data_IF_832234972768
#
_entry.id   IF_832234972768
#
_cell.length_a   1.000
_cell.length_b   1.000
_cell.length_c   1.000
_cell.angle_alpha   90.00
_cell.angle_beta   90.00
_cell.angle_gamma   90.00
#
_symmetry.space_group_name_H-M   'P 1'
#
loop_
_entity.id
_entity.type
_entity.pdbx_description
1 polymer ?
#
# COMPACT_ATOMS: atom_id res chain seq x y z
N UNK A 1 61.98 -79.89 -5.20
CA UNK A 1 61.08 -78.99 -5.60
C UNK A 1 60.90 -77.35 -5.85
N UNK A 2 61.51 -76.89 -6.50
CA UNK A 2 61.55 -75.48 -6.25
C UNK A 2 60.42 -75.18 -7.04
N UNK A 3 60.11 -73.58 -6.38
CA UNK A 3 59.27 -72.89 -6.79
C UNK A 3 59.60 -71.96 -7.64
N UNK A 4 59.89 -71.71 -8.47
CA UNK A 4 60.04 -70.10 -8.97
C UNK A 4 59.03 -68.98 -9.30
N UNK A 5 59.50 -67.79 -8.95
CA UNK A 5 58.56 -66.77 -8.50
C UNK A 5 58.63 -65.91 -9.63
N UNK A 6 57.62 -66.34 -10.94
CA UNK A 6 57.57 -65.46 -11.82
C UNK A 6 57.41 -63.78 -11.23
N UNK A 7 58.13 -62.88 -11.58
CA UNK A 7 57.92 -61.57 -11.34
C UNK A 7 57.78 -60.81 -12.47
N UNK A 8 56.28 -59.98 -12.51
CA UNK A 8 55.67 -59.82 -13.45
C UNK A 8 56.12 -58.23 -13.44
N UNK A 9 57.11 -57.86 -14.66
CA UNK A 9 58.04 -56.71 -14.95
C UNK A 9 56.71 -55.97 -15.04
N UNK A 10 56.23 -54.45 -15.04
CA UNK A 10 55.00 -53.50 -15.43
C UNK A 10 56.31 -53.08 -16.47
N UNK A 11 55.57 -52.36 -17.79
CA UNK A 11 55.97 -51.42 -18.26
C UNK A 11 56.12 -50.13 -17.85
N UNK A 12 57.81 -49.69 -17.94
CA UNK A 12 57.61 -48.14 -18.00
C UNK A 12 56.33 -47.15 -18.27
N UNK A 13 56.88 -46.79 -16.85
CA UNK A 13 55.09 -45.24 -16.87
C UNK A 13 55.77 -44.64 -18.14
N UNK A 14 54.39 -43.81 -19.61
CA UNK A 14 54.82 -43.41 -20.19
C UNK A 14 54.78 -41.93 -19.72
N UNK A 15 55.71 -41.21 -20.12
CA UNK A 15 55.99 -39.72 -19.71
C UNK A 15 55.34 -38.90 -20.46
N UNK A 16 54.14 -38.24 -20.05
CA UNK A 16 53.52 -37.56 -20.78
C UNK A 16 54.11 -36.47 -20.98
N UNK A 17 54.38 -35.82 -22.27
CA UNK A 17 55.76 -34.66 -22.43
C UNK A 17 55.14 -33.47 -21.85
N UNK A 18 55.45 -32.62 -20.77
CA UNK A 18 54.61 -31.31 -20.16
C UNK A 18 54.04 -30.30 -21.23
N UNK A 19 53.27 -30.12 -20.65
CA UNK A 19 52.34 -29.37 -21.92
C UNK A 19 52.52 -28.14 -21.88
N UNK A 20 52.66 -27.89 -23.44
CA UNK A 20 53.39 -26.52 -23.90
C UNK A 20 53.02 -25.41 -22.40
N UNK A 21 53.45 -24.81 -21.95
CA UNK A 21 53.55 -23.32 -21.29
C UNK A 21 53.33 -22.22 -22.22
N UNK A 22 51.80 -22.45 -22.98
CA UNK A 22 51.14 -21.08 -23.01
C UNK A 22 51.72 -19.61 -22.22
N UNK A 23 52.65 -18.79 -23.25
CA UNK A 23 52.46 -17.71 -22.54
C UNK A 23 51.70 -16.73 -21.92
N UNK A 24 52.00 -16.25 -20.72
CA UNK A 24 51.41 -15.41 -19.71
C UNK A 24 50.06 -14.61 -20.48
N UNK A 25 50.71 -13.73 -21.26
CA UNK A 25 50.06 -12.62 -21.82
C UNK A 25 48.91 -13.21 -22.62
N UNK A 26 48.90 -14.70 -23.79
CA UNK A 26 48.37 -15.24 -24.46
C UNK A 26 46.88 -15.91 -23.73
N UNK A 27 46.83 -16.19 -22.54
CA UNK A 27 45.82 -16.77 -22.00
C UNK A 27 44.80 -15.31 -21.09
N UNK A 28 45.42 -14.26 -21.51
CA UNK A 28 44.57 -13.22 -21.04
C UNK A 28 44.61 -12.54 -21.89
N UNK A 29 44.64 -12.36 -23.49
CA UNK A 29 44.56 -11.58 -24.65
C UNK A 29 43.85 -12.25 -24.99
N UNK A 30 43.54 -13.84 -25.30
CA UNK A 30 42.23 -13.87 -25.73
C UNK A 30 40.95 -13.67 -25.05
N UNK A 31 40.36 -14.12 -23.88
CA UNK A 31 39.42 -13.68 -23.22
C UNK A 31 39.32 -12.19 -23.24
N UNK A 32 40.35 -11.37 -23.34
CA UNK A 32 40.23 -10.02 -23.70
C UNK A 32 39.27 -9.73 -25.13
N UNK A 33 39.80 -10.71 -25.91
CA UNK A 33 39.25 -9.91 -27.24
C UNK A 33 38.14 -10.28 -27.24
N UNK A 34 37.62 -11.31 -26.73
CA UNK A 34 35.88 -11.63 -26.70
C UNK A 34 35.03 -10.56 -25.71
N UNK A 35 35.95 -9.89 -24.76
CA UNK A 35 35.15 -9.17 -24.22
C UNK A 35 35.36 -7.84 -24.03
N UNK A 36 36.11 -7.63 -26.04
CA UNK A 36 36.35 -5.94 -26.05
C UNK A 36 35.48 -5.60 -26.44
N UNK A 37 34.55 -6.00 -27.55
CA UNK A 37 33.08 -5.13 -27.93
C UNK A 37 32.39 -4.95 -26.77
N UNK A 38 32.29 -6.20 -25.87
CA UNK A 38 31.02 -5.70 -24.86
C UNK A 38 31.52 -4.87 -23.52
N UNK A 39 32.60 -4.58 -22.89
CA UNK A 39 33.57 -3.44 -22.30
C UNK A 39 33.94 -2.22 -23.53
N UNK A 40 33.86 -2.06 -24.27
CA UNK A 40 34.01 -1.01 -25.61
C UNK A 40 32.30 -0.36 -25.19
N UNK A 41 31.55 -1.17 -25.37
CA UNK A 41 30.24 -0.43 -25.12
C UNK A 41 29.68 -0.04 -24.13
N UNK A 42 30.06 -1.18 -22.58
CA UNK A 42 30.15 -0.79 -21.25
C UNK A 42 30.85 0.46 -20.99
N UNK A 43 32.23 1.07 -21.64
CA UNK A 43 32.96 2.31 -21.56
C UNK A 43 32.07 3.04 -22.01
N UNK A 44 31.51 3.10 -23.15
CA UNK A 44 31.05 4.63 -24.00
C UNK A 44 29.69 4.73 -23.51
N UNK A 45 29.09 3.67 -23.37
CA UNK A 45 27.60 4.04 -23.12
C UNK A 45 27.19 4.09 -21.50
N UNK A 46 27.60 3.64 -20.51
CA UNK A 46 27.94 3.52 -18.64
C UNK A 46 28.96 4.38 -18.70
N UNK A 47 30.26 4.36 -19.04
CA UNK A 47 30.99 4.52 -17.68
C UNK A 47 31.38 5.72 -18.27
N UNK A 48 31.64 5.90 -19.31
CA UNK A 48 31.52 7.55 -19.72
C UNK A 48 30.48 8.46 -19.50
N UNK A 49 29.06 8.55 -19.39
CA UNK A 49 28.23 8.90 -19.28
C UNK A 49 27.77 8.78 -17.79
N UNK A 50 28.21 8.28 -16.59
CA UNK A 50 28.65 8.40 -15.44
C UNK A 50 29.61 9.22 -15.02
N UNK A 51 30.72 8.76 -15.46
CA UNK A 51 31.80 10.16 -15.18
C UNK A 51 31.17 11.90 -15.63
N UNK A 52 30.99 12.05 -16.89
CA UNK A 52 30.01 13.34 -17.32
C UNK A 52 29.13 13.48 -16.37
N UNK A 53 28.42 12.93 -15.72
CA UNK A 53 27.75 13.49 -14.85
C UNK A 53 28.43 13.54 -13.56
N UNK A 54 29.20 13.38 -13.00
CA UNK A 54 29.84 13.19 -11.44
C UNK A 54 30.92 14.62 -11.95
N UNK A 55 31.50 14.76 -13.20
CA UNK A 55 31.90 15.87 -13.79
C UNK A 55 30.71 17.31 -13.52
N UNK A 56 29.61 16.90 -14.16
CA UNK A 56 28.55 17.87 -14.02
C UNK A 56 28.50 18.38 -12.48
N UNK A 57 28.24 17.54 -11.74
CA UNK A 57 27.83 17.94 -10.34
C UNK A 57 28.94 19.12 -9.83
N UNK A 58 29.72 19.45 -10.76
CA UNK A 58 30.46 20.77 -10.08
C UNK A 58 30.12 22.35 -11.36
N UNK A 59 28.96 22.11 -12.07
CA UNK A 59 28.85 22.92 -13.16
C UNK A 59 27.66 23.45 -12.76
N UNK A 60 27.23 25.17 -13.37
CA UNK A 60 25.67 25.29 -13.10
C UNK A 60 24.84 24.83 -14.15
N UNK A 61 25.47 24.94 -15.42
CA UNK A 61 24.79 25.02 -16.46
C UNK A 61 24.81 23.64 -17.20
N UNK A 62 23.75 23.20 -18.07
CA UNK A 62 24.03 21.76 -18.82
C UNK A 62 24.79 21.47 -20.23
N UNK A 63 25.79 22.70 -20.22
CA UNK A 63 26.85 22.45 -21.60
C UNK A 63 28.11 22.17 -20.46
N UNK A 64 27.95 22.44 -19.16
CA UNK A 64 29.49 21.95 -18.52
C UNK A 64 30.57 23.34 -18.61
N UNK A 65 29.97 24.49 -19.16
CA UNK A 65 30.89 25.97 -19.19
C UNK A 65 31.31 26.57 -17.91
N UNK A 66 30.22 26.61 -17.18
CA UNK A 66 30.01 27.49 -16.02
C UNK A 66 30.42 26.75 -14.93
N UNK A 67 31.79 26.46 -14.27
CA UNK A 67 32.33 25.69 -12.92
C UNK A 67 31.83 26.69 -11.79
N UNK A 68 31.08 25.75 -10.45
CA UNK A 68 30.52 26.45 -9.33
C UNK A 68 31.09 25.88 -8.45
N UNK A 69 32.19 24.65 -8.56
CA UNK A 69 33.00 23.75 -7.74
C UNK A 69 31.78 22.97 -6.59
N UNK A 70 32.01 22.96 -5.44
CA UNK A 70 30.96 22.55 -4.72
C UNK A 70 29.51 23.14 -4.26
N UNK A 71 29.07 24.70 -5.15
CA UNK A 71 27.77 24.99 -4.86
C UNK A 71 26.42 24.24 -4.82
N UNK A 72 26.65 23.17 -5.86
CA UNK A 72 25.51 22.48 -5.92
C UNK A 72 25.43 21.32 -4.60
N UNK A 73 26.47 20.82 -4.39
CA UNK A 73 26.72 19.75 -3.22
C UNK A 73 26.10 20.48 -1.78
N UNK A 74 26.46 22.02 -1.75
CA UNK A 74 25.82 22.89 -0.45
C UNK A 74 24.48 23.17 -0.35
N UNK A 75 24.18 23.31 -1.61
CA UNK A 75 22.52 23.71 -1.71
C UNK A 75 21.77 22.23 -1.96
N UNK A 76 22.15 20.87 -2.15
CA UNK A 76 21.57 19.75 -2.03
C UNK A 76 21.82 19.34 -0.78
N UNK A 77 22.84 19.52 0.10
CA UNK A 77 22.69 19.42 1.55
C UNK A 77 21.67 20.13 2.78
N UNK A 78 21.35 21.43 1.63
CA UNK A 78 20.49 22.48 2.49
C UNK A 78 18.77 22.20 1.67
N UNK A 79 18.56 21.50 0.98
CA UNK A 79 17.21 21.30 0.81
C UNK A 79 16.82 20.52 0.98
N UNK A 80 15.26 21.01 1.53
CA UNK A 80 14.46 20.33 2.47
C UNK A 80 14.03 18.83 1.56
N UNK A 81 13.42 19.48 0.08
CA UNK A 81 13.06 18.39 -0.47
C UNK A 81 14.32 17.49 -0.67
N UNK A 82 15.55 17.22 -0.38
CA UNK A 82 16.60 16.59 -1.01
C UNK A 82 16.50 15.34 0.25
N UNK A 83 16.35 16.09 1.73
CA UNK A 83 16.50 15.54 3.06
C UNK A 83 15.54 14.79 2.92
N UNK A 84 14.29 15.07 2.51
CA UNK A 84 12.61 14.37 2.39
C UNK A 84 12.88 12.98 1.61
N UNK A 85 13.49 13.24 0.63
CA UNK A 85 13.68 12.45 -0.35
C UNK A 85 15.12 11.36 0.12
N UNK A 86 15.94 11.86 0.75
CA UNK A 86 17.08 11.11 1.61
C UNK A 86 16.28 10.20 2.57
N UNK A 87 15.45 10.78 3.49
CA UNK A 87 14.73 9.82 4.40
C UNK A 87 14.01 8.97 3.68
N UNK A 88 13.01 9.46 2.70
CA UNK A 88 12.35 8.43 2.17
C UNK A 88 13.12 6.89 1.76
N UNK A 89 14.29 7.37 0.76
CA UNK A 89 15.02 6.43 0.26
C UNK A 89 15.44 5.19 1.64
N UNK A 90 15.53 5.77 2.76
CA UNK A 90 16.15 4.84 3.38
C UNK A 90 15.33 4.25 4.12
N UNK A 91 13.56 4.51 4.30
CA UNK A 91 12.73 3.95 4.75
C UNK A 91 12.25 2.87 3.53
N UNK A 92 12.55 3.38 2.51
CA UNK A 92 12.30 2.31 1.15
C UNK A 92 13.24 1.10 1.37
N UNK A 93 14.46 1.62 1.88
CA UNK A 93 15.94 0.28 2.06
C UNK A 93 15.43 -0.47 3.05
N UNK A 94 15.12 -0.14 3.97
CA UNK A 94 14.60 -0.95 5.59
C UNK A 94 13.50 -1.67 5.04
N UNK A 95 12.41 -1.18 4.05
CA UNK A 95 11.18 -1.46 3.90
C UNK A 95 10.73 -2.39 3.56
N UNK A 96 11.08 -2.06 1.91
CA UNK A 96 10.58 -2.95 0.87
C UNK A 96 11.17 -4.48 0.32
N UNK A 97 12.77 -4.22 0.48
CA UNK A 97 13.31 -5.24 0.15
C UNK A 97 13.34 -6.71 1.30
N UNK A 98 12.98 -5.82 2.40
CA UNK A 98 13.02 -7.08 3.58
C UNK A 98 11.45 -7.55 3.19
N UNK A 99 10.33 -6.80 3.31
CA UNK A 99 9.33 -7.13 3.09
C UNK A 99 9.18 -8.18 1.62
N UNK A 100 9.66 -7.96 0.67
CA UNK A 100 9.22 -8.60 -0.65
C UNK A 100 10.34 -9.99 -0.16
N UNK A 101 11.42 -10.13 0.42
CA UNK A 101 12.33 -11.21 0.62
C UNK A 101 11.03 -12.21 1.82
N UNK A 102 10.90 -11.50 2.30
CA UNK A 102 10.20 -12.31 3.70
C UNK A 102 8.71 -12.68 3.40
N UNK A 103 8.13 -11.98 2.53
CA UNK A 103 6.48 -12.68 1.64
C UNK A 103 7.16 -13.39 0.62
N UNK A 104 8.10 -13.31 0.04
CA UNK A 104 8.56 -13.87 -1.44
C UNK A 104 8.87 -15.09 -0.78
N UNK A 105 9.66 -15.09 0.33
CA UNK A 105 10.17 -16.29 0.73
C UNK A 105 8.62 -17.59 1.59
N UNK A 106 7.78 -16.71 2.73
CA UNK A 106 6.75 -17.79 3.02
C UNK A 106 5.79 -18.14 1.32
N UNK A 107 5.45 -17.27 0.63
CA UNK A 107 5.00 -17.43 -0.71
C UNK A 107 5.67 -18.89 -1.01
N UNK A 108 7.06 -18.63 -1.49
CA UNK A 108 7.33 -19.68 -1.92
C UNK A 108 7.03 -21.49 -1.28
N UNK A 109 7.20 -21.27 0.00
CA UNK A 109 7.09 -22.39 1.10
C UNK A 109 5.54 -22.77 1.13
N UNK A 110 4.19 -22.10 1.05
CA UNK A 110 3.31 -22.08 0.71
C UNK A 110 3.09 -22.86 -0.47
N UNK A 111 3.61 -22.35 -1.33
CA UNK A 111 2.92 -23.12 -3.00
C UNK A 111 4.12 -24.26 -3.23
N UNK A 112 5.01 -24.72 -2.74
CA UNK A 112 5.24 -25.81 -2.54
C UNK A 112 4.53 -27.09 -2.23
N UNK A 113 3.51 -26.64 -1.54
CA UNK A 113 2.52 -27.75 -0.92
C UNK A 113 1.53 -27.85 -1.90
N UNK A 114 1.06 -27.23 -2.77
CA UNK A 114 -0.23 -26.69 -3.41
C UNK A 114 -0.08 -27.72 -4.63
N UNK A 115 -0.90 -28.55 -5.50
CA UNK A 115 -1.06 -29.45 -6.75
C UNK A 115 -1.55 -28.66 -6.95
N UNK A 116 -2.19 -27.17 -7.24
CA UNK A 116 -2.06 -26.60 -8.88
C UNK A 116 -1.11 -25.17 -8.50
N UNK A 117 0.34 -25.14 -7.69
CA UNK A 117 1.23 -24.62 -7.42
C UNK A 117 1.50 -23.57 -8.67
N UNK A 118 2.27 -24.44 -10.11
CA UNK A 118 2.01 -23.40 -11.57
C UNK A 118 0.73 -22.41 -11.78
N UNK A 119 -0.63 -22.51 -11.25
CA UNK A 119 -1.53 -21.85 -11.86
C UNK A 119 -1.69 -20.42 -11.14
N UNK A 120 -1.10 -20.59 -9.46
CA UNK A 120 -0.68 -19.34 -8.14
C UNK A 120 0.60 -19.07 -8.99
N UNK A 121 1.64 -19.55 -9.13
CA UNK A 121 3.00 -19.08 -9.53
C UNK A 121 2.40 -18.11 -10.29
N UNK A 122 1.89 -18.10 -11.25
CA UNK A 122 1.63 -17.69 -12.42
C UNK A 122 0.80 -16.60 -12.14
N UNK A 123 -0.24 -16.37 -11.41
CA UNK A 123 -0.88 -15.01 -11.31
C UNK A 123 -0.13 -14.38 -10.12
N UNK A 124 0.82 -14.58 -9.57
CA UNK A 124 1.29 -13.46 -8.92
C UNK A 124 2.40 -13.44 -9.23
N UNK A 125 3.04 -13.81 -10.01
CA UNK A 125 3.69 -13.52 -10.95
C UNK A 125 4.14 -12.36 -12.24
N UNK A 126 2.02 -12.56 -12.59
CA UNK A 126 1.44 -11.41 -13.60
C UNK A 126 1.62 -9.62 -13.07
N UNK A 127 1.86 -9.65 -12.05
CA UNK A 127 2.06 -7.73 -11.95
C UNK A 127 3.21 -7.43 -12.27
N UNK A 128 4.50 -8.10 -12.37
CA UNK A 128 5.63 -7.76 -12.59
C UNK A 128 6.07 -7.63 -14.36
N UNK A 129 4.93 -8.02 -15.13
CA UNK A 129 4.81 -8.00 -16.52
C UNK A 129 4.04 -6.93 -16.98
N UNK A 130 3.65 -6.10 -16.29
CA UNK A 130 2.54 -5.11 -15.78
C UNK A 130 3.87 -3.58 -15.61
N UNK A 131 4.21 -2.53 -16.81
CA UNK A 131 5.65 -1.58 -16.53
C UNK A 131 4.39 -0.98 -15.05
N UNK A 132 5.74 -0.28 -14.08
CA UNK A 132 5.63 0.30 -12.91
C UNK A 132 4.76 1.62 -13.17
N UNK A 133 4.65 2.41 -14.37
CA UNK A 133 3.39 3.31 -14.70
C UNK A 133 2.06 3.10 -14.35
N UNK A 134 1.99 1.95 -15.43
CA UNK A 134 0.45 1.45 -15.02
C UNK A 134 0.49 1.10 -13.67
N UNK A 135 0.98 0.29 -13.35
CA UNK A 135 1.24 -0.17 -11.75
C UNK A 135 0.59 0.96 -10.59
N UNK A 136 1.02 2.05 -11.34
CA UNK A 136 0.99 3.16 -10.48
C UNK A 136 -0.41 3.56 -11.01
N UNK A 137 -1.53 3.65 -11.95
CA UNK A 137 -2.08 4.34 -12.20
C UNK A 137 -3.51 3.01 -11.58
N UNK A 138 -3.13 1.67 -11.79
CA UNK A 138 -4.09 1.02 -10.82
C UNK A 138 -4.32 1.05 -9.29
N UNK A 139 -2.79 1.41 -8.41
CA UNK A 139 -3.29 1.56 -7.54
C UNK A 139 -3.81 2.74 -6.87
N UNK A 140 -3.44 3.93 -7.90
CA UNK A 140 -3.98 5.43 -7.86
C UNK A 140 -5.94 5.12 -7.64
N UNK A 141 -6.22 4.23 -8.42
CA UNK A 141 -7.48 3.95 -8.45
C UNK A 141 -8.17 3.18 -7.15
N UNK A 142 -6.88 2.16 -6.39
CA UNK A 142 -7.48 1.56 -5.98
C UNK A 142 -7.23 1.61 -4.12
N UNK A 143 -6.59 3.13 -4.43
CA UNK A 143 -6.29 3.91 -2.92
C UNK A 143 -7.09 5.38 -3.09
N UNK A 144 -8.37 5.40 -3.92
CA UNK A 144 -9.13 6.17 -3.81
C UNK A 144 -10.01 6.25 -2.32
N UNK A 145 -9.87 7.62 -2.14
CA UNK A 145 -10.59 7.96 -0.57
C UNK A 145 -12.05 7.65 -0.33
N UNK A 146 -12.84 7.78 -1.89
CA UNK A 146 -13.85 7.33 -1.21
C UNK A 146 -14.46 5.84 -1.58
N UNK A 147 -14.71 5.51 -0.54
CA UNK A 147 -15.33 3.60 -0.21
C UNK A 147 -16.08 3.04 -1.26
N UNK A 148 -16.80 4.28 -2.41
CA UNK A 148 -17.91 3.63 -3.56
C UNK A 148 -16.42 3.90 -4.46
N UNK A 149 -15.75 4.08 -4.42
CA UNK A 149 -14.59 4.47 -5.58
C UNK A 149 -13.68 3.25 -5.68
N UNK A 150 -13.03 3.49 -4.09
CA UNK A 150 -11.52 3.07 -3.94
C UNK A 150 -11.41 1.47 -3.34
N UNK A 151 -11.31 0.56 -3.84
CA UNK A 151 -11.74 -0.74 -3.30
C UNK A 151 -11.23 -1.43 -1.89
N UNK A 152 -9.88 -0.58 -1.59
CA UNK A 152 -9.13 -0.85 -0.19
C UNK A 152 -10.32 -0.18 0.92
N UNK A 153 -11.12 1.27 0.63
CA UNK A 153 -11.87 2.16 1.35
C UNK A 153 -13.06 1.51 1.45
N UNK A 154 -13.45 0.36 -0.05
CA UNK A 154 -14.54 -0.47 0.39
C UNK A 154 -14.99 -1.41 0.88
N UNK A 155 -13.25 -2.38 1.05
CA UNK A 155 -13.36 -3.22 1.61
C UNK A 155 -13.68 -2.87 3.58
N UNK A 156 -12.57 -1.84 3.93
CA UNK A 156 -12.60 -1.24 5.06
C UNK A 156 -13.69 -0.71 5.32
N UNK A 157 -14.69 0.02 4.64
CA UNK A 157 -16.15 0.33 5.23
C UNK A 157 -16.94 -0.55 5.57
N UNK A 158 -16.99 -1.67 4.86
CA UNK A 158 -17.54 -3.00 5.17
C UNK A 158 -17.26 -3.66 5.93
N UNK A 159 -16.29 -3.76 6.93
CA UNK A 159 -15.80 -4.05 8.39
C UNK A 159 -16.37 -3.33 8.86
N UNK A 160 -15.85 -1.61 8.98
CA UNK A 160 -16.20 -0.94 10.14
C UNK A 160 -18.15 -0.48 9.53
N UNK A 161 -18.72 -0.48 9.08
CA UNK A 161 -19.52 -0.93 8.89
C UNK A 161 -21.01 -1.86 10.20
N UNK A 162 -19.72 -3.23 10.25
CA UNK A 162 -20.28 -4.35 10.76
C UNK A 162 -20.22 -3.39 12.67
N UNK A 163 -19.41 -2.89 12.73
CA UNK A 163 -19.90 -2.02 14.22
C UNK A 163 -20.36 -0.92 14.60
N UNK A 164 -19.96 -0.40 13.58
CA UNK A 164 -20.39 1.24 13.41
C UNK A 164 -21.97 1.74 12.19
N UNK A 165 -22.67 1.25 11.72
CA UNK A 165 -23.68 1.71 11.42
C UNK A 165 -23.89 2.88 11.36
N UNK A 166 -23.96 3.62 10.01
CA UNK A 166 -23.98 4.64 9.41
C UNK A 166 -25.65 5.31 10.19
N UNK A 167 -26.02 6.39 10.10
CA UNK A 167 -27.08 7.37 10.36
C UNK A 167 -27.96 7.19 9.09
N UNK A 168 -29.24 7.18 9.26
CA UNK A 168 -30.20 7.32 8.17
C UNK A 168 -30.53 8.81 7.58
N UNK A 169 -29.71 9.83 8.34
CA UNK A 169 -29.78 11.18 7.82
C UNK A 169 -28.79 11.91 8.38
N UNK A 170 -27.41 11.76 7.57
CA UNK A 170 -26.56 12.05 8.01
C UNK A 170 -26.19 14.06 8.10
N UNK A 171 -27.10 14.00 7.07
CA UNK A 171 -27.03 15.63 6.43
C UNK A 171 -28.01 16.55 6.98
N UNK A 172 -28.99 15.90 7.77
CA UNK A 172 -30.08 16.93 8.38
C UNK A 172 -30.13 17.94 8.95
N UNK A 173 -31.24 18.78 9.31
CA UNK A 173 -31.16 19.59 9.83
C UNK A 173 -32.48 19.43 10.76
N UNK A 174 -32.68 20.74 11.84
CA UNK A 174 -34.02 20.38 13.23
C UNK A 174 -34.58 21.16 12.32
N UNK A 175 -36.06 20.99 12.05
CA UNK A 175 -37.06 21.64 11.19
C UNK A 175 -38.24 22.76 12.31
N UNK A 176 -39.21 22.74 12.23
CA UNK A 176 -39.58 23.97 13.21
C UNK A 176 -40.08 23.12 14.41
N UNK A 177 -40.34 23.50 15.27
CA UNK A 177 -40.64 22.97 17.10
C UNK A 177 -39.54 22.10 17.31
N UNK A 178 -38.21 21.67 16.91
CA UNK A 178 -37.01 21.24 17.46
C UNK A 178 -35.79 22.14 17.88
N UNK A 179 -35.20 21.60 19.20
CA UNK A 179 -33.89 22.15 19.18
C UNK A 179 -33.12 22.04 18.57
N UNK A 180 -31.62 22.53 18.36
CA UNK A 180 -30.15 22.20 17.83
C UNK A 180 -30.08 20.82 17.87
N UNK A 181 -30.57 20.34 19.04
CA UNK A 181 -30.06 18.86 19.26
C UNK A 181 -31.21 17.56 18.90
N UNK A 182 -32.59 18.36 18.12
CA UNK A 182 -33.59 17.32 17.50
C UNK A 182 -34.28 17.07 18.35
N UNK A 183 -34.72 17.55 19.63
CA UNK A 183 -35.48 17.79 20.63
C UNK A 183 -36.46 18.14 20.44
N UNK A 184 -37.82 17.50 20.78
CA UNK A 184 -38.65 18.71 20.95
C UNK A 184 -38.71 20.13 22.22
N UNK A 185 -38.99 21.13 21.62
CA UNK A 185 -38.73 22.54 22.37
C UNK A 185 -40.19 22.49 23.78
N UNK A 186 -41.36 21.94 22.79
CA UNK A 186 -41.80 21.78 23.83
C UNK A 186 -42.87 20.11 24.68
N UNK A 187 -42.09 19.74 25.99
CA UNK A 187 -42.75 18.58 26.03
C UNK A 187 -43.94 18.36 25.95
N UNK A 188 -44.13 17.16 25.96
CA UNK A 188 -45.52 16.29 25.52
C UNK A 188 -46.40 15.38 26.71
N UNK A 189 -47.37 15.36 26.82
CA UNK A 189 -48.05 14.39 28.06
C UNK A 189 -48.88 12.83 27.03
N UNK A 190 -48.27 12.05 28.15
CA UNK A 190 -49.25 11.01 28.05
C UNK A 190 -50.41 11.35 27.13
N UNK A 191 -50.82 10.21 25.97
CA UNK A 191 -51.39 10.61 24.61
C UNK A 191 -51.41 11.64 23.69
N UNK A 192 -49.85 12.40 23.72
CA UNK A 192 -49.72 13.27 23.25
C UNK A 192 -49.17 12.87 21.71
N UNK A 193 -48.89 13.82 20.22
CA UNK A 193 -48.55 13.24 19.20
C UNK A 193 -47.36 14.19 19.26
N UNK A 194 -45.78 13.56 19.19
CA UNK A 194 -44.80 14.00 18.71
C UNK A 194 -44.45 14.53 17.13
N UNK A 195 -44.08 15.52 16.90
CA UNK A 195 -43.61 15.70 15.38
C UNK A 195 -42.27 16.54 15.06
N UNK A 196 -41.87 15.81 14.72
CA UNK A 196 -40.26 15.63 14.57
C UNK A 196 -39.95 16.00 13.13
N UNK A 197 -40.06 17.30 13.14
CA UNK A 197 -39.78 17.97 11.41
C UNK A 197 -38.00 17.53 11.30
N UNK A 198 -37.64 17.25 10.07
CA UNK A 198 -36.61 17.42 9.98
C UNK A 198 -36.40 17.96 8.64
N UNK A 199 -34.97 19.28 8.09
CA UNK A 199 -35.02 19.86 7.03
C UNK A 199 -33.47 19.39 6.77
N UNK A 200 -33.13 19.80 5.25
CA UNK A 200 -31.99 20.09 4.23
C UNK A 200 -31.80 18.26 3.87
N UNK A 201 -32.33 17.72 3.64
CA UNK A 201 -32.28 16.13 3.30
C UNK A 201 -32.77 16.33 1.97
N UNK A 202 -31.73 16.17 1.29
CA UNK A 202 -32.21 16.21 -0.60
C UNK A 202 -32.63 15.00 -1.04
N UNK A 203 -33.49 14.99 -1.71
CA UNK A 203 -34.48 14.10 -2.50
C UNK A 203 -33.80 12.57 -2.39
N UNK A 204 -32.72 12.64 -3.25
CA UNK A 204 -31.93 11.25 -3.25
C UNK A 204 -31.23 11.23 -2.13
N UNK A 205 -31.23 11.79 -0.94
CA UNK A 205 -30.48 11.65 0.12
C UNK A 205 -31.97 10.65 1.29
N UNK A 206 -33.20 10.82 0.80
CA UNK A 206 -34.64 9.86 1.46
C UNK A 206 -34.01 8.77 1.51
N UNK A 207 -33.92 7.87 2.80
CA UNK A 207 -34.09 6.45 2.75
C UNK A 207 -34.88 5.68 2.15
N UNK A 208 -34.56 4.91 1.64
CA UNK A 208 -35.37 3.61 0.49
C UNK A 208 -36.53 3.02 1.36
N UNK A 209 -37.79 2.82 0.65
CA UNK A 209 -38.41 2.61 0.97
C UNK A 209 -39.97 4.14 1.94
N UNK A 210 -39.56 4.73 1.75
CA UNK A 210 -40.24 6.16 2.36
C UNK A 210 -41.86 6.19 1.63
N UNK A 211 -42.38 6.40 2.57
CA UNK A 211 -43.83 6.42 2.27
C UNK A 211 -44.18 7.77 2.33
N UNK A 212 -45.46 8.38 2.06
CA UNK A 212 -46.48 9.87 2.55
C UNK A 212 -46.23 9.49 3.87
N UNK A 213 -46.01 10.84 4.56
CA UNK A 213 -45.93 11.31 6.06
C UNK A 213 -47.70 11.19 6.40
N UNK A 214 -47.42 10.26 7.84
CA UNK A 214 -49.00 10.29 8.39
C UNK A 214 -48.69 10.90 9.94
N UNK A 215 -49.44 12.07 10.15
CA UNK A 215 -49.96 11.95 11.22
C UNK A 215 -50.36 11.29 12.44
N UNK A 216 -50.17 10.21 13.31
CA UNK A 216 -50.40 9.39 14.02
C UNK A 216 -51.64 10.13 14.93
N UNK A 217 -52.66 9.00 14.93
CA UNK A 217 -53.72 9.83 16.49
C UNK A 217 -53.28 9.51 17.42
N UNK A 218 -53.89 10.78 18.85
CA UNK A 218 -53.57 10.33 19.76
C UNK A 218 -54.48 9.25 20.35
N UNK A 219 -53.36 8.33 21.29
CA UNK A 219 -53.88 7.38 21.93
C UNK A 219 -53.60 7.41 23.53
N UNK A 220 -54.78 7.15 23.95
CA UNK A 220 -54.77 6.98 25.30
C UNK A 220 -53.19 6.49 26.09
N UNK A 221 -52.27 6.54 27.26
CA UNK A 221 -51.31 5.70 27.65
C UNK A 221 -50.27 5.44 26.75
N UNK A 222 -50.15 6.31 25.23
CA UNK A 222 -49.29 6.27 24.72
C UNK A 222 -48.90 7.40 24.19
N UNK A 223 -47.54 7.65 23.58
CA UNK A 223 -47.22 8.86 23.00
C UNK A 223 -47.02 7.87 21.57
N UNK A 224 -47.48 8.90 20.64
CA UNK A 224 -47.14 8.57 19.26
C UNK A 224 -46.81 9.24 18.48
N UNK A 225 -46.04 9.55 17.21
CA UNK A 225 -45.60 10.60 16.38
C UNK A 225 -44.89 10.15 15.10
N UNK A 226 -44.84 11.16 14.78
CA UNK A 226 -44.09 10.96 12.86
C UNK A 226 -42.45 11.99 12.87
N UNK A 227 -41.70 11.41 12.26
CA UNK A 227 -40.69 11.76 11.82
C UNK A 227 -40.64 12.12 10.41
N UNK A 228 -40.82 13.50 9.64
CA UNK A 228 -40.56 13.78 7.94
C UNK A 228 -39.79 14.59 7.57
N UNK A 229 -39.31 14.51 6.48
CA UNK A 229 -38.82 15.50 5.57
C UNK A 229 -40.03 17.02 5.36
N UNK A 230 -39.53 17.77 6.09
CA UNK A 230 -40.65 18.87 5.92
C UNK A 230 -40.25 19.86 5.02
N UNK A 231 -40.80 19.34 3.50
CA UNK A 231 -39.95 20.02 1.98
C UNK A 231 -41.57 19.48 0.97
N UNK A 232 -41.66 21.00 0.96
CA UNK A 232 -42.83 20.74 -0.28
C UNK A 232 -42.43 21.55 -1.37
N UNK A 233 -42.36 21.08 -2.99
CA UNK A 233 -42.03 21.86 -3.54
C UNK A 233 -42.97 22.92 -4.00
N UNK A 234 -42.61 23.93 -4.01
CA UNK A 234 -43.68 25.28 -4.36
C UNK A 234 -44.07 26.17 -3.06
N UNK A 235 -43.27 25.49 -2.03
CA UNK A 235 -43.96 26.17 -0.64
C UNK A 235 -44.93 25.57 0.00
N UNK A 236 -44.40 25.26 1.47
CA UNK A 236 -45.25 24.60 2.46
C UNK A 236 -45.57 24.76 3.76
N UNK A 237 -46.02 24.98 4.79
CA UNK A 237 -46.40 25.00 6.01
C UNK A 237 -45.25 24.50 7.24
N UNK A 238 -44.12 25.44 7.18
CA UNK A 238 -43.32 24.58 8.06
C UNK A 238 -43.87 23.77 9.49
N UNK A 239 -43.85 22.53 9.87
CA UNK A 239 -43.68 21.70 11.32
C UNK A 239 -45.26 21.17 10.86
N UNK A 240 -46.05 21.27 9.54
CA UNK A 240 -46.98 20.32 9.34
C UNK A 240 -46.93 19.41 8.29
N UNK A 241 -47.27 18.10 8.66
CA UNK A 241 -47.25 17.12 7.31
C UNK A 241 -47.98 17.70 6.87
N UNK A 242 -47.87 17.40 4.74
CA UNK A 242 -48.50 17.74 4.06
C UNK A 242 -48.33 16.54 3.20
N UNK A 243 -49.54 17.17 1.80
CA UNK A 243 -49.65 15.82 1.19
C UNK A 243 -48.22 16.13 0.54
N UNK A 244 -47.66 15.06 0.14
CA UNK A 244 -46.41 15.03 -0.61
C UNK A 244 -44.63 14.84 -0.28
N UNK A 245 -44.90 15.10 1.40
CA UNK A 245 -44.06 14.91 2.17
C UNK A 245 -44.09 13.34 2.70
N UNK A 246 -42.79 13.23 2.71
CA UNK A 246 -42.45 11.69 3.22
C UNK A 246 -41.52 11.23 4.35
N UNK A 247 -42.37 10.28 5.14
CA UNK A 247 -41.97 10.30 6.14
C UNK A 247 -40.65 9.51 6.34
N UNK A 248 -39.72 9.43 7.13
CA UNK A 248 -38.46 9.06 7.09
C UNK A 248 -38.29 7.80 8.00
N UNK A 249 -37.97 6.76 7.31
CA UNK A 249 -38.19 5.36 7.78
C UNK A 249 -36.58 4.97 8.41
N UNK A 250 -36.74 3.83 9.61
CA UNK A 250 -35.49 3.55 10.33
C UNK A 250 -34.98 4.77 11.51
N UNK A 251 -35.55 5.82 11.23
CA UNK A 251 -34.66 6.92 12.28
C UNK A 251 -35.25 6.45 13.51
N UNK A 252 -33.93 6.90 14.64
CA UNK A 252 -34.21 6.09 16.13
C UNK A 252 -34.28 7.35 16.74
N UNK A 253 -35.73 6.98 18.02
CA UNK A 253 -36.26 8.43 18.44
C UNK A 253 -36.07 7.34 19.63
N UNK A 254 -35.82 8.86 20.66
CA UNK A 254 -35.58 8.44 21.92
C UNK A 254 -36.84 9.36 22.95
N UNK A 255 -37.49 8.68 23.74
CA UNK A 255 -38.12 9.70 25.04
C UNK A 255 -37.10 9.99 25.83
N UNK A 256 -37.40 11.32 26.34
CA UNK A 256 -36.71 11.43 27.44
C UNK A 256 -37.45 12.10 29.09
N UNK A 257 -37.37 11.87 29.66
CA UNK A 257 -38.00 12.32 31.54
C UNK A 257 -36.99 12.96 31.80
N UNK A 258 -36.71 14.02 32.14
CA UNK A 258 -36.00 14.70 33.31
C UNK A 258 -34.90 14.33 32.78
N UNK A 259 -34.23 14.48 31.60
CA UNK A 259 -33.25 14.38 30.43
C UNK A 259 -32.64 13.28 30.65
N UNK A 260 -33.58 12.31 31.35
CA UNK A 260 -33.22 10.52 31.56
C UNK A 260 -34.02 9.95 30.33
N UNK A 261 -33.09 9.66 29.05
CA UNK A 261 -34.06 8.41 28.81
C UNK A 261 -35.21 7.04 29.12
N UNK A 262 -35.85 7.24 28.92
CA UNK A 262 -37.30 5.99 29.04
C UNK A 262 -37.69 5.34 28.21
N UNK A 263 -36.82 5.62 26.85
CA UNK A 263 -37.57 4.55 25.83
C UNK A 263 -37.11 4.84 24.70
N UNK A 264 -36.91 3.86 23.67
CA UNK A 264 -36.02 4.19 22.17
C UNK A 264 -36.92 3.41 21.53
N UNK A 265 -36.85 3.92 20.38
CA UNK A 265 -37.79 3.37 18.82
C UNK A 265 -37.54 3.84 17.69
N UNK A 266 -37.56 3.05 16.50
CA UNK A 266 -37.83 3.64 15.32
C UNK A 266 -38.38 3.96 14.73
N UNK A 267 -38.55 4.55 13.47
CA UNK A 267 -39.75 5.31 12.78
C UNK A 267 -40.15 4.12 11.50
N UNK A 268 -41.44 3.80 11.32
CA UNK A 268 -41.71 3.04 9.77
C UNK A 268 -41.33 3.76 9.01
N UNK A 269 -42.28 3.51 7.72
CA UNK A 269 -42.31 3.66 6.42
C UNK A 269 -42.58 5.06 6.00
N UNK A 270 -43.24 5.31 6.78
CA UNK A 270 -44.56 6.58 7.05
C UNK A 270 -43.98 7.39 7.91
N UNK A 271 -42.62 7.19 8.45
CA UNK A 271 -42.19 7.80 9.28
C UNK A 271 -42.90 7.91 10.97
N UNK A 272 -43.40 6.81 11.10
CA UNK A 272 -44.94 7.09 12.31
C UNK A 272 -44.09 6.37 13.32
N UNK A 273 -43.82 6.70 14.58
CA UNK A 273 -43.34 5.75 15.57
C UNK A 273 -44.60 6.03 17.24
N UNK A 274 -44.09 4.85 17.48
CA UNK A 274 -45.02 4.73 18.92
C UNK A 274 -44.25 4.63 20.15
N UNK A 275 -44.58 5.06 21.61
CA UNK A 275 -44.01 4.35 22.87
C UNK A 275 -45.20 3.96 23.71
N UNK A 276 -45.32 2.75 24.04
CA UNK A 276 -46.49 2.01 24.79
C UNK A 276 -45.65 2.37 26.26
N UNK A 277 -47.25 2.37 26.99
CA UNK A 277 -46.99 2.07 28.49
C UNK A 277 -46.89 3.35 29.18
N UNK A 278 -47.33 4.88 28.60
CA UNK A 278 -46.78 5.84 29.11
C UNK A 278 -47.50 6.85 30.09
N UNK A 279 -47.06 6.86 31.30
CA UNK A 279 -48.14 7.62 31.94
C UNK A 279 -47.85 9.04 32.55
N UNK A 280 -48.48 10.21 32.60
CA UNK A 280 -48.01 11.59 33.33
C UNK A 280 -47.72 12.70 32.34
N UNK A 281 -46.95 13.45 32.67
CA UNK A 281 -46.78 14.19 31.10
C UNK A 281 -44.99 14.65 31.52
N UNK A 282 -44.79 15.89 30.63
CA UNK A 282 -43.28 16.40 30.77
C UNK A 282 -41.93 15.49 30.17
N UNK A 283 -42.58 14.37 28.85
CA UNK A 283 -42.05 13.69 28.33
C UNK A 283 -41.11 14.71 26.76
N UNK A 284 -39.65 14.30 26.40
CA UNK A 284 -39.52 15.24 25.63
C UNK A 284 -39.36 14.03 24.34
N UNK A 285 -39.48 14.35 22.80
CA UNK A 285 -39.42 13.02 21.96
C UNK A 285 -37.96 13.91 21.43
N UNK A 286 -36.89 13.16 21.03
CA UNK A 286 -35.87 13.31 20.22
C UNK A 286 -35.13 12.21 19.26
N UNK A 287 -35.00 13.34 18.17
CA UNK A 287 -34.25 11.95 17.56
C UNK A 287 -32.62 11.59 18.02
N UNK A 288 -32.38 10.03 18.09
CA UNK A 288 -31.19 9.95 18.27
C UNK A 288 -29.92 10.41 17.91
N UNK A 289 -28.90 10.67 18.53
CA UNK A 289 -27.47 11.12 17.87
C UNK A 289 -26.89 10.33 16.88
N UNK A 290 -27.43 8.80 17.03
CA UNK A 290 -27.30 7.76 15.87
C UNK A 290 -27.88 7.94 14.17
N UNK A 291 -28.67 8.49 14.59
CA UNK A 291 -29.66 9.26 13.36
C UNK A 291 -28.97 9.53 12.23
N UNK A 292 -28.09 10.36 13.14
CA UNK A 292 -27.59 11.46 11.89
C UNK A 292 -25.83 11.14 12.17
N UNK A 293 -24.96 10.19 12.25
CA UNK A 293 -24.10 9.71 12.01
C UNK A 293 -23.41 9.18 10.96
N UNK A 294 -22.95 10.28 10.22
CA UNK A 294 -22.16 10.54 9.18
C UNK A 294 -21.46 9.50 8.66
N UNK A 295 -21.48 8.90 7.29
CA UNK A 295 -21.18 7.57 6.81
C UNK A 295 -19.47 7.53 7.06
N UNK A 296 -18.84 6.36 7.18
CA UNK A 296 -17.16 6.57 7.05
C UNK A 296 -16.67 7.16 5.88
N UNK A 297 -15.81 7.90 5.50
CA UNK A 297 -15.59 8.79 4.66
C UNK A 297 -14.08 7.95 3.80
N UNK A 298 -13.70 7.20 4.53
CA UNK A 298 -12.75 6.54 3.94
C UNK A 298 -11.05 6.59 4.46
N UNK A 299 -9.89 5.96 4.35
CA UNK A 299 -8.35 6.17 4.35
C UNK A 299 -7.86 7.41 3.70
N UNK A 300 -7.71 8.11 3.32
CA UNK A 300 -6.56 8.76 3.12
C UNK A 300 -5.32 8.60 2.81
N UNK A 301 -4.97 7.20 2.31
CA UNK A 301 -4.13 6.35 1.41
C UNK A 301 -2.84 7.22 1.12
N UNK A 302 -3.52 8.52 0.07
CA UNK A 302 -2.84 9.30 -0.26
C UNK A 302 -2.41 10.52 0.17
N UNK A 303 -2.78 10.55 1.15
CA UNK A 303 -2.01 11.77 2.00
C UNK A 303 -0.92 11.86 2.22
N UNK A 304 -0.33 13.30 3.06
CA UNK A 304 0.70 13.64 3.10
C UNK A 304 1.50 12.33 4.26
N UNK A 305 0.68 11.90 5.48
CA UNK A 305 1.27 10.62 6.42
C UNK A 305 1.56 9.43 5.93
N UNK A 306 0.65 8.99 4.69
CA UNK A 306 0.30 7.43 4.37
C UNK A 306 1.12 7.32 2.93
N UNK A 307 0.82 8.41 2.10
CA UNK A 307 1.38 7.92 0.37
C UNK A 307 2.80 7.11 0.62
N UNK A 308 3.60 7.46 1.05
CA UNK A 308 4.55 6.62 1.08
C UNK A 308 5.04 5.43 1.32
N UNK A 309 3.93 5.09 2.21
CA UNK A 309 3.90 3.92 3.02
C UNK A 309 2.67 3.22 1.71
N UNK A 310 2.02 3.53 0.99
CA UNK A 310 1.07 3.23 0.40
C UNK A 310 1.57 2.77 -1.10
N UNK A 311 2.60 3.69 -1.37
CA UNK A 311 3.45 3.19 -2.47
C UNK A 311 4.47 1.99 -2.25
N UNK A 312 5.16 2.08 -1.26
CA UNK A 312 6.05 0.90 -0.47
C UNK A 312 5.07 -0.11 -0.91
N UNK A 313 3.86 -0.34 -0.69
CA UNK A 313 2.82 -1.10 -0.72
C UNK A 313 2.58 -1.96 -2.29
N UNK A 314 2.42 -0.83 -2.74
CA UNK A 314 1.96 -1.47 -4.45
C UNK A 314 3.28 -1.84 -5.28
N UNK A 315 4.29 -1.43 -4.42
CA UNK A 315 5.85 -2.11 -5.12
C UNK A 315 6.04 -3.53 -4.15
N UNK A 316 6.01 -3.79 -3.34
CA UNK A 316 5.97 -4.98 -2.73
C UNK A 316 5.21 -6.06 -3.48
N UNK A 317 3.29 -5.78 -3.62
CA UNK A 317 2.72 -6.22 -4.35
C UNK A 317 3.52 -7.05 -6.17
N UNK A 318 3.69 -5.89 -5.99
CA UNK A 318 4.40 -6.04 -7.54
C UNK A 318 5.65 -6.75 -7.98
N UNK A 319 6.71 -6.55 -7.03
CA UNK A 319 7.89 -7.27 -6.97
C UNK A 319 7.79 -8.73 -5.98
N UNK A 320 7.11 -9.14 -5.10
CA UNK A 320 6.74 -10.32 -4.23
C UNK A 320 6.86 -11.46 -5.55
N UNK A 321 5.74 -11.58 -6.18
CA UNK A 321 5.91 -12.95 -7.43
C UNK A 321 7.32 -13.35 -7.94
N UNK A 322 8.56 -12.23 -8.01
CA UNK A 322 9.94 -12.88 -8.86
C UNK A 322 10.00 -12.58 -7.59
N UNK A 323 10.53 -12.39 -5.93
CA UNK A 323 10.75 -13.13 -4.48
C UNK A 323 10.50 -14.21 -4.72
N UNK A 324 9.23 -14.98 -4.86
CA UNK A 324 8.59 -15.87 -4.94
C UNK A 324 9.06 -17.54 -5.58
N UNK A 325 8.89 -16.69 -6.92
CA UNK A 325 9.30 -17.89 -8.22
C UNK A 325 10.91 -18.05 -7.73
N UNK A 326 12.05 -17.12 -7.56
CA UNK A 326 13.32 -17.20 -7.45
C UNK A 326 13.60 -17.74 -6.19
N UNK A 327 13.37 -17.82 -5.09
CA UNK A 327 13.08 -18.66 -4.00
C UNK A 327 12.41 -19.72 -3.89
N UNK A 328 11.82 -19.70 -4.80
CA UNK A 328 11.22 -21.41 -5.25
C UNK A 328 12.11 -22.14 -5.34
N UNK A 329 12.43 -21.48 -6.61
CA UNK A 329 13.38 -22.71 -7.09
C UNK A 329 14.57 -22.82 -6.58
N UNK A 330 15.27 -21.86 -5.80
CA UNK A 330 16.24 -22.26 -4.57
C UNK A 330 15.84 -23.21 -3.67
N UNK A 331 14.48 -23.56 -2.97
CA UNK A 331 14.17 -24.14 -2.38
C UNK A 331 14.09 -26.02 -3.37
N UNK A 332 13.79 -25.70 -4.27
CA UNK A 332 13.73 -26.74 -5.28
C UNK A 332 14.91 -27.59 -5.33
N UNK A 333 15.96 -26.64 -5.11
CA UNK A 333 17.14 -27.26 -5.09
C UNK A 333 18.18 -27.84 -3.95
N UNK A 334 17.38 -27.87 -2.82
CA UNK A 334 17.90 -28.31 -1.56
C UNK A 334 17.65 -29.75 -1.75
N UNK A 335 18.81 -30.39 -1.28
CA UNK A 335 18.13 -32.03 -1.36
C UNK A 335 17.25 -32.61 -0.58
N UNK A 336 16.38 -33.57 -0.79
CA UNK A 336 15.95 -33.82 0.05
C UNK A 336 16.14 -34.96 1.32
N UNK A 337 17.58 -35.51 0.68
CA UNK A 337 18.19 -36.16 1.90
C UNK A 337 18.76 -35.29 2.85
N UNK A 338 18.76 -34.32 3.14
CA UNK A 338 19.12 -33.51 3.82
C UNK A 338 17.97 -33.08 4.88
N UNK A 339 16.63 -32.89 4.11
CA UNK A 339 15.87 -32.60 4.84
C UNK A 339 15.39 -33.60 5.61
N UNK A 340 15.37 -34.93 5.31
CA UNK A 340 15.17 -36.74 5.72
C UNK A 340 15.89 -36.93 7.01
N UNK A 341 17.14 -36.50 6.92
CA UNK A 341 18.38 -36.73 7.77
C UNK A 341 18.47 -35.70 8.44
N UNK A 342 17.54 -34.35 8.64
CA UNK A 342 17.12 -33.64 10.16
C UNK A 342 15.64 -33.93 10.56
N UNK A 343 14.98 -34.64 9.90
CA UNK A 343 13.89 -35.26 10.60
C UNK A 343 14.31 -36.82 11.26
N UNK A 344 14.98 -37.08 10.88
CA UNK A 344 15.44 -38.18 11.69
C UNK A 344 16.38 -38.10 12.80
N UNK A 345 17.05 -36.96 12.68
CA UNK A 345 17.87 -36.30 13.95
C UNK A 345 16.75 -35.91 15.29
N UNK A 346 15.14 -36.18 15.13
CA UNK A 346 14.30 -34.76 15.66
C UNK A 346 13.97 -34.06 15.36
N UNK A 347 14.34 -33.00 14.18
CA UNK A 347 13.78 -31.68 14.03
C UNK A 347 13.20 -31.85 13.76
N UNK A 348 11.79 -30.93 14.46
CA UNK A 348 10.22 -30.34 13.61
C UNK A 348 10.72 -29.65 12.92
N UNK A 349 9.47 -29.07 12.20
CA UNK A 349 9.26 -28.43 10.66
C UNK A 349 9.84 -27.26 11.30
N UNK A 350 9.49 -26.63 12.07
CA UNK A 350 9.98 -25.24 12.17
C UNK A 350 11.32 -25.16 12.38
N UNK A 351 11.86 -26.10 13.15
CA UNK A 351 13.45 -26.51 13.72
C UNK A 351 14.47 -26.38 12.60
N UNK A 352 13.74 -27.15 12.14
CA UNK A 352 14.25 -27.68 10.20
C UNK A 352 14.45 -26.38 9.33
N UNK A 353 13.28 -25.95 8.77
CA UNK A 353 13.22 -24.12 8.28
C UNK A 353 14.00 -23.60 9.02
N UNK A 354 14.38 -23.64 9.87
CA UNK A 354 15.07 -22.11 10.96
C UNK A 354 16.40 -22.38 10.69
N UNK A 355 16.79 -23.66 11.21
CA UNK A 355 18.31 -24.00 11.24
C UNK A 355 18.99 -25.11 9.96
N UNK A 356 18.26 -25.60 9.16
CA UNK A 356 18.84 -26.03 7.34
C UNK A 356 18.26 -25.41 6.58
N UNK A 357 16.95 -24.94 6.30
CA UNK A 357 16.30 -24.60 4.65
C UNK A 357 16.91 -23.04 4.54
N UNK A 358 16.92 -22.40 5.81
CA UNK A 358 16.89 -20.34 5.56
C UNK A 358 18.47 -20.36 5.55
N UNK A 359 19.19 -21.50 6.30
CA UNK A 359 21.04 -21.11 5.75
C UNK A 359 20.98 -21.84 4.52
N UNK A 360 20.85 -22.56 4.05
CA UNK A 360 21.15 -23.27 2.34
C UNK A 360 20.60 -22.49 1.99
N UNK A 361 19.37 -21.33 2.05
CA UNK A 361 19.28 -20.69 0.72
C UNK A 361 19.31 -19.51 0.78
N UNK A 362 20.54 -18.77 1.83
CA UNK A 362 20.81 -17.61 2.06
C UNK A 362 21.46 -17.48 0.81
N UNK A 363 22.26 -17.61 0.44
CA UNK A 363 23.01 -17.25 -1.37
C UNK A 363 21.67 -17.02 -2.55
N UNK A 364 20.68 -17.58 -1.94
CA UNK A 364 19.82 -16.92 -3.07
C UNK A 364 18.53 -16.10 -2.42
N UNK A 365 18.76 -16.26 -1.13
CA UNK A 365 17.61 -14.85 -0.61
C UNK A 365 18.55 -13.85 -0.47
N UNK A 366 20.18 -13.62 -0.94
CA UNK A 366 20.42 -12.71 -0.58
C UNK A 366 20.76 -12.07 -2.20
N UNK A 367 20.85 -12.70 -3.03
CA UNK A 367 20.82 -12.23 -4.22
C UNK A 367 19.25 -11.68 -4.88
N UNK A 368 17.97 -12.22 -4.02
CA UNK A 368 16.81 -11.45 -3.98
C UNK A 368 17.33 -10.30 -3.61
N UNK A 369 17.26 -10.14 -2.41
CA UNK A 369 17.45 -8.79 -1.80
C UNK A 369 18.36 -7.56 -2.29
N UNK A 370 19.54 -8.20 -2.66
CA UNK A 370 20.35 -7.05 -3.18
C UNK A 370 20.16 -6.45 -4.71
N UNK A 371 19.28 -7.82 -5.39
CA UNK A 371 18.17 -7.04 -6.25
C UNK A 371 17.47 -5.91 -6.23
N UNK A 372 16.67 -6.51 -5.41
CA UNK A 372 15.43 -4.88 -4.41
C UNK A 372 15.86 -3.94 -3.91
N UNK A 373 17.37 -4.17 -3.20
CA UNK A 373 17.34 -3.17 -3.16
C UNK A 373 17.87 -2.19 -4.00
N UNK A 374 18.30 -2.61 -5.47
CA UNK A 374 19.29 -2.10 -6.79
C UNK A 374 17.78 -1.20 -6.94
N UNK A 375 16.65 -2.14 -7.19
CA UNK A 375 15.60 -1.65 -7.57
C UNK A 375 14.70 -0.12 -6.96
N UNK A 376 14.83 -0.08 -5.92
CA UNK A 376 14.38 0.36 -4.61
C UNK A 376 15.15 2.07 -4.78
N UNK A 377 16.51 1.64 -4.85
CA UNK A 377 17.17 3.38 -5.24
C UNK A 377 16.96 3.91 -6.25
N UNK A 378 16.50 3.38 -7.19
CA UNK A 378 16.17 3.61 -8.32
C UNK A 378 14.70 3.95 -8.80
N UNK A 379 13.84 4.07 -7.52
CA UNK A 379 12.52 4.16 -7.82
C UNK A 379 12.01 5.37 -8.08
N UNK A 380 11.37 5.41 -8.96
CA UNK A 380 10.53 6.83 -10.17
C UNK A 380 9.22 7.00 -10.26
N UNK A 381 8.86 5.87 -11.41
CA UNK A 381 7.63 5.55 -11.85
C UNK A 381 6.80 5.45 -10.87
N UNK A 382 6.82 4.17 -10.39
CA UNK A 382 5.70 4.24 -9.64
C UNK A 382 5.16 5.43 -8.21
N UNK A 383 6.35 6.31 -7.90
CA UNK A 383 5.88 7.39 -7.19
C UNK A 383 5.47 8.70 -8.18
N UNK A 384 5.91 8.61 -9.36
CA UNK A 384 5.19 9.57 -10.35
C UNK A 384 3.65 9.54 -10.65
N UNK A 385 3.41 8.23 -10.80
CA UNK A 385 1.91 7.75 -10.98
C UNK A 385 1.17 7.57 -9.95
N UNK A 386 1.46 7.58 -8.67
CA UNK A 386 0.58 7.26 -7.66
C UNK A 386 0.42 8.42 -7.22
N UNK A 387 1.21 9.11 -6.84
CA UNK A 387 1.54 10.10 -5.70
C UNK A 387 0.90 11.39 -6.21
N UNK A 388 -0.81 11.98 -6.21
CA UNK A 388 -1.04 13.51 -6.38
C UNK A 388 -0.05 13.97 -6.30
N UNK A 389 -0.22 15.52 -7.63
CA UNK A 389 0.82 16.33 -6.81
C UNK A 389 0.65 16.97 -6.03
N UNK A 390 0.09 17.81 -5.14
CA UNK A 390 -0.40 18.37 -4.17
C UNK A 390 0.84 17.49 -2.80
N UNK A 391 0.48 16.16 -3.03
CA UNK A 391 1.49 15.31 -1.65
C UNK A 391 2.82 14.77 -2.19
N UNK A 392 3.40 14.85 -3.88
CA UNK A 392 4.79 14.45 -4.28
C UNK A 392 5.13 14.96 -3.55
N UNK A 393 5.58 15.68 -2.89
CA UNK A 393 7.06 16.29 -2.37
C UNK A 393 7.21 15.85 -1.00
N UNK A 394 6.19 15.02 -0.47
CA UNK A 394 5.63 13.63 0.88
C UNK A 394 6.51 12.74 0.03
N UNK A 395 6.18 12.45 -0.70
CA UNK A 395 6.51 10.65 -1.22
C UNK A 395 7.83 10.71 -2.05
N UNK A 396 8.80 12.00 -2.37
CA UNK A 396 9.78 12.27 -3.56
C UNK A 396 11.15 10.78 -2.60
N UNK A 397 11.71 10.86 -3.59
CA UNK A 397 13.24 9.79 -3.49
C UNK A 397 14.00 10.42 -4.31
N UNK A 398 15.18 10.72 -3.85
CA UNK A 398 16.58 10.62 -4.52
C UNK A 398 16.58 10.74 -6.02
N UNK A 399 16.11 9.43 -6.77
CA UNK A 399 15.41 9.31 -8.51
C UNK A 399 14.47 10.22 -8.62
N UNK A 400 13.35 10.48 -8.13
CA UNK A 400 12.86 11.23 -8.04
C UNK A 400 13.60 13.08 -8.10
N UNK A 401 14.02 13.02 -7.24
CA UNK A 401 14.18 14.90 -7.38
C UNK A 401 15.21 15.42 -8.23
N UNK A 402 16.28 14.23 -8.56
CA UNK A 402 17.39 14.46 -9.65
C UNK A 402 16.45 14.48 -11.00
N UNK A 403 15.61 13.89 -11.23
CA UNK A 403 14.64 14.00 -12.57
C UNK A 403 14.07 15.17 -12.02
N UNK A 404 13.47 15.49 -11.35
CA UNK A 404 12.59 16.74 -11.28
C UNK A 404 13.53 17.95 -11.80
N UNK A 405 14.26 18.07 -10.83
CA UNK A 405 15.49 19.02 -10.86
C UNK A 405 15.96 19.44 -12.37
N UNK A 406 16.35 17.97 -12.71
CA UNK A 406 16.97 18.10 -14.25
C UNK A 406 16.61 18.11 -15.82
N UNK A 407 14.78 17.63 -15.43
CA UNK A 407 14.31 17.21 -16.79
C UNK A 407 12.43 17.55 -16.43
N UNK A 408 11.88 18.34 -15.09
CA UNK A 408 10.89 18.77 -14.95
C UNK A 408 10.56 20.51 -15.59
N UNK A 409 11.13 21.25 -15.69
CA UNK A 409 10.83 22.48 -15.70
C UNK A 409 12.18 23.46 -15.46
N UNK A 410 12.78 23.26 -14.58
CA UNK A 410 13.33 24.01 -13.67
C UNK A 410 15.18 23.54 -14.42
N UNK A 411 14.78 23.05 -15.45
CA UNK A 411 16.73 23.07 -15.86
C UNK A 411 17.79 22.78 -15.07
N UNK A 412 18.00 22.56 -13.90
CA UNK A 412 19.54 22.44 -12.90
C UNK A 412 19.85 21.77 -13.08
N UNK A 413 20.67 21.41 -14.44
CA UNK A 413 21.43 19.72 -14.79
C UNK A 413 22.34 19.61 -13.58
N UNK A 414 23.45 20.51 -13.69
CA UNK A 414 24.20 20.62 -12.19
C UNK A 414 23.91 20.16 -11.02
N UNK A 415 22.78 20.78 -10.36
CA UNK A 415 22.18 20.30 -9.13
C UNK A 415 21.84 18.91 -9.30
N UNK A 416 21.10 18.57 -10.44
CA UNK A 416 20.47 17.04 -11.04
C UNK A 416 21.68 16.03 -10.74
N UNK A 417 22.45 16.46 -11.34
CA UNK A 417 23.76 15.98 -11.34
C UNK A 417 24.59 15.55 -9.73
N UNK A 418 24.44 16.73 -8.99
CA UNK A 418 24.89 16.14 -7.49
C UNK A 418 23.99 15.20 -7.05
N UNK A 419 22.86 15.40 -7.27
CA UNK A 419 22.12 14.36 -6.30
C UNK A 419 22.08 13.04 -7.21
N UNK A 420 22.24 12.77 -8.30
CA UNK A 420 22.66 11.69 -9.51
C UNK A 420 23.99 11.04 -8.67
N UNK A 421 24.71 11.47 -8.78
CA UNK A 421 26.16 11.29 -8.03
C UNK A 421 26.38 10.98 -6.72
N UNK A 422 25.57 11.71 -5.87
CA UNK A 422 25.21 10.87 -4.10
C UNK A 422 24.51 9.19 -4.22
N UNK A 423 23.51 9.73 -5.41
CA UNK A 423 22.82 8.15 -5.65
C UNK A 423 23.75 7.01 -5.89
N UNK A 424 24.75 6.83 -7.14
CA UNK A 424 25.78 6.32 -7.33
C UNK A 424 26.58 5.81 -6.24
N UNK A 425 27.02 7.05 -5.39
CA UNK A 425 27.89 7.07 -4.49
C UNK A 425 27.07 6.07 -3.32
N UNK A 426 26.09 5.79 -2.71
CA UNK A 426 24.99 5.07 -1.86
C UNK A 426 24.80 4.03 -2.58
N UNK A 427 25.29 3.70 -4.06
CA UNK A 427 24.82 2.75 -4.26
C UNK A 427 26.90 1.42 -4.15
N UNK A 428 27.86 2.29 -4.33
CA UNK A 428 28.56 1.52 -3.95
C UNK A 428 28.93 0.42 -3.24
N UNK A 429 28.69 0.33 -2.23
CA UNK A 429 28.71 -0.33 -0.97
C UNK A 429 28.05 -1.58 -1.15
N UNK A 430 26.97 -1.48 -2.05
CA UNK A 430 25.64 -2.54 -2.08
C UNK A 430 26.70 -3.30 -3.23
N UNK A 431 27.36 -3.16 -4.32
CA UNK A 431 27.76 -3.59 -5.25
C UNK A 431 29.17 -3.99 -4.91
N UNK A 432 29.83 -3.38 -3.67
CA UNK A 432 31.00 -4.24 -3.12
C UNK A 432 30.87 -5.57 -2.34
N UNK A 433 29.53 -5.34 -1.78
CA UNK A 433 29.32 -6.31 -0.92
C UNK A 433 28.58 -7.93 -1.76
N UNK A 434 27.79 -7.22 -2.66
CA UNK A 434 27.61 -8.55 -4.11
C UNK A 434 28.60 -9.45 -4.74
N UNK A 435 29.77 -8.35 -5.19
CA UNK A 435 31.29 -8.87 -5.14
C UNK A 435 32.00 -10.06 -4.18
N UNK A 436 31.74 -9.55 -3.19
CA UNK A 436 32.64 -10.16 -2.35
C UNK A 436 31.69 -11.55 -2.17
N UNK A 437 30.68 -11.35 -2.05
CA UNK A 437 29.91 -12.78 -1.92
C UNK A 437 29.45 -13.45 -2.57
N UNK A 438 30.15 -13.20 -3.98
CA UNK A 438 30.11 -13.76 -4.93
C UNK A 438 31.28 -14.74 -5.18
N UNK A 439 32.16 -14.14 -4.76
CA UNK A 439 33.46 -14.53 -4.41
C UNK A 439 33.97 -15.60 -3.61
N UNK A 440 32.91 -15.13 -2.40
CA UNK A 440 32.91 -16.44 -0.92
C UNK A 440 32.22 -17.96 -1.76
N UNK A 441 31.57 -17.70 -2.42
CA UNK A 441 30.45 -19.13 -2.74
C UNK A 441 30.93 -19.49 -4.15
N UNK A 442 32.52 -18.84 -4.83
CA UNK A 442 33.27 -19.31 -6.14
C UNK A 442 34.10 -20.08 -5.79
#
# INVERSE_FOLDING_TARGET
MASTSVRAEFPDTVRTPPAPRTPRYRSVLLPLSFLAPALLLLGVWVIYPALQTVRRSFYADEDGTDFVGFKNWDRMLSDDNVHTAFKNNVIWILIAPIAVVALGLVLAVLTEKIGWASVFKIVLFMPLAISLFAVGVIWRIVYQQDPDQGLLNAGAKGIHDIFVKPGVLPDAQPGQGLSPRFALTKPIDAGGVAKLAVTGIAPENVPGGAKQAVTPKPEQGKITGVVWRDFKPGGGRPGVVEKQEVGIPGASVTLLKDGKTVGSTSTGDDGSFTFDDVSGGGYTAQLAPATFRAPWRGVEWLGPRLVTSAIILAFIWTAVGFAMVVIGAGLSAIPRDVLEAARTDGGNEFQIFRRVTIPLLMPVLTVVFVTQMIGVLKIFDIIYAIAPGSVRPDATTLAFEMWQRSFSGENRFGFGASIATLLMILFVPFLIYQLRSQRRNA
#
